data_IF_598889797250
#
_entry.id   IF_598889797250
#
_cell.length_a   1.000
_cell.length_b   1.000
_cell.length_c   1.000
_cell.angle_alpha   90.00
_cell.angle_beta   90.00
_cell.angle_gamma   90.00
#
_symmetry.space_group_name_H-M   'P 1'
#
loop_
_entity.id
_entity.type
_entity.pdbx_description
1 polymer ?
#
# COMPACT_ATOMS: atom_id res chain seq x y z
N UNK A 1 3.15 -44.64 -9.74
CA UNK A 1 3.66 -43.50 -8.26
C UNK A 1 4.38 -42.54 -8.42
N UNK A 2 3.23 -41.31 -8.68
CA UNK A 2 4.16 -40.05 -9.55
C UNK A 2 3.83 -39.12 -8.26
N UNK A 3 5.66 -38.90 -8.14
CA UNK A 3 6.28 -37.76 -6.88
C UNK A 3 6.68 -36.49 -7.82
N UNK A 4 5.67 -36.10 -7.81
CA UNK A 4 5.76 -34.69 -8.53
C UNK A 4 4.08 -34.04 -8.90
N UNK A 5 3.53 -33.46 -7.27
CA UNK A 5 2.39 -32.62 -7.48
C UNK A 5 2.57 -32.21 -5.90
N UNK A 6 3.89 -30.97 -5.80
CA UNK A 6 3.95 -30.07 -4.75
C UNK A 6 3.44 -28.61 -5.46
N UNK A 7 2.19 -28.64 -5.93
CA UNK A 7 1.72 -27.46 -6.40
C UNK A 7 1.83 -26.76 -5.05
N UNK A 8 2.88 -25.89 -4.68
CA UNK A 8 3.47 -24.57 -3.74
C UNK A 8 2.32 -23.38 -3.94
N UNK A 9 0.65 -23.80 -3.49
CA UNK A 9 -0.12 -23.12 -3.47
C UNK A 9 -0.19 -22.36 -2.01
N UNK A 10 1.03 -21.49 -2.16
CA UNK A 10 1.56 -20.59 -0.73
C UNK A 10 0.63 -19.49 -0.89
N UNK A 11 -0.66 -19.61 -0.97
CA UNK A 11 -1.08 -17.90 -0.78
C UNK A 11 -1.13 -17.44 0.53
N UNK A 12 0.06 -16.94 1.03
CA UNK A 12 0.30 -16.33 1.95
C UNK A 12 0.39 -14.97 1.73
N UNK A 13 -0.98 -14.67 2.34
CA UNK A 13 -1.17 -12.81 2.24
C UNK A 13 0.08 -12.16 3.05
N UNK A 14 0.40 -10.89 2.31
CA UNK A 14 1.16 -9.87 2.77
C UNK A 14 0.78 -9.51 4.12
N UNK A 15 1.87 -9.63 4.94
CA UNK A 15 1.61 -9.07 5.94
C UNK A 15 1.49 -7.69 6.36
N UNK A 16 0.40 -6.75 6.70
CA UNK A 16 0.41 -5.78 6.72
C UNK A 16 0.61 -5.04 7.79
N UNK A 17 1.24 -3.57 7.89
CA UNK A 17 1.46 -3.07 9.01
C UNK A 17 1.12 -1.81 9.23
N UNK A 18 0.94 -0.77 10.23
CA UNK A 18 0.97 0.60 10.13
C UNK A 18 1.39 1.25 11.52
N UNK A 19 2.58 1.99 10.96
CA UNK A 19 2.96 3.00 12.05
C UNK A 19 1.65 4.09 12.30
N UNK A 20 0.99 4.26 13.48
CA UNK A 20 0.04 5.39 13.56
C UNK A 20 0.71 6.16 14.82
N UNK A 21 0.90 7.44 14.55
CA UNK A 21 0.78 9.23 15.54
C UNK A 21 -0.26 8.93 15.82
N UNK A 22 -1.42 8.63 16.37
CA UNK A 22 -2.41 8.91 17.38
C UNK A 22 -3.46 10.19 16.89
N UNK A 23 -2.71 10.89 15.78
CA UNK A 23 -3.27 12.54 15.22
C UNK A 23 -4.93 12.41 14.83
N UNK A 24 -5.37 11.04 14.17
CA UNK A 24 -6.76 11.33 14.14
C UNK A 24 -7.74 10.35 14.43
N UNK A 25 -8.92 10.65 14.75
CA UNK A 25 -10.02 10.26 15.73
C UNK A 25 -9.83 8.48 15.36
N UNK A 26 -9.84 7.77 16.40
CA UNK A 26 -10.01 6.38 16.02
C UNK A 26 -10.99 5.62 15.70
N UNK A 27 -12.37 6.63 15.78
CA UNK A 27 -13.73 6.16 15.03
C UNK A 27 -13.79 6.32 13.61
N UNK A 28 -13.16 7.05 12.86
CA UNK A 28 -12.75 7.48 11.83
C UNK A 28 -11.70 6.86 10.67
N UNK A 29 -10.81 6.33 12.02
CA UNK A 29 -9.32 5.83 11.16
C UNK A 29 -9.65 4.56 10.07
N UNK A 30 -9.30 4.58 9.15
CA UNK A 30 -9.21 3.12 7.85
C UNK A 30 -8.77 2.31 8.71
N UNK A 31 -7.15 2.73 9.11
CA UNK A 31 -6.37 1.65 9.74
C UNK A 31 -7.00 1.04 11.06
N UNK A 32 -7.46 1.69 11.64
CA UNK A 32 -7.80 1.59 12.67
C UNK A 32 -9.67 0.26 12.56
N UNK A 33 -10.28 0.42 11.46
CA UNK A 33 -11.38 -0.25 10.98
C UNK A 33 -10.53 -1.13 10.51
N UNK A 34 -9.66 -1.75 9.86
CA UNK A 34 -8.45 -3.20 9.38
C UNK A 34 -8.30 -4.12 10.35
N UNK A 35 -7.44 -3.11 11.54
CA UNK A 35 -7.02 -3.54 12.48
C UNK A 35 -8.16 -4.18 13.51
N UNK A 36 -9.59 -3.93 13.70
CA UNK A 36 -10.67 -4.77 13.96
C UNK A 36 -11.30 -6.12 13.18
N UNK A 37 -10.98 -5.93 11.92
CA UNK A 37 -10.99 -7.08 10.86
C UNK A 37 -9.64 -8.18 11.17
N UNK A 38 -8.69 -7.60 11.51
CA UNK A 38 -7.39 -8.17 12.44
C UNK A 38 -7.10 -8.57 10.50
N UNK A 39 -6.74 -7.61 9.71
CA UNK A 39 -6.07 -7.63 8.60
C UNK A 39 -4.93 -6.66 8.17
N UNK A 40 -4.72 -5.76 9.45
CA UNK A 40 -3.30 -5.26 9.94
C UNK A 40 -2.95 -5.64 10.90
N UNK A 41 -1.59 -4.95 11.60
CA UNK A 41 -1.16 -4.71 13.13
C UNK A 41 -0.59 -3.60 12.97
N UNK A 42 -1.06 -2.40 14.31
CA UNK A 42 -1.29 -1.55 14.31
C UNK A 42 0.15 -1.34 15.27
N UNK A 43 0.95 -0.39 15.54
CA UNK A 43 2.16 0.11 15.55
C UNK A 43 2.40 1.74 16.25
N UNK A 44 2.57 1.85 17.66
CA UNK A 44 2.06 3.54 18.11
C UNK A 44 3.67 3.71 17.68
N UNK A 45 5.16 2.80 17.82
CA UNK A 45 6.01 3.65 17.79
C UNK A 45 6.78 2.49 16.26
N UNK A 46 7.35 3.49 15.47
CA UNK A 46 8.29 3.00 14.16
C UNK A 46 9.48 1.94 14.75
N UNK A 47 10.06 2.36 15.76
CA UNK A 47 10.79 1.21 16.30
C UNK A 47 10.24 -0.25 16.24
N UNK A 48 8.94 -0.71 16.37
CA UNK A 48 8.37 -2.04 16.16
C UNK A 48 8.28 -2.38 15.11
N UNK A 49 7.78 -1.88 13.83
CA UNK A 49 8.20 -1.79 12.74
C UNK A 49 9.50 -2.87 11.59
N UNK A 50 9.46 -3.66 11.48
CA UNK A 50 10.66 -4.47 10.97
C UNK A 50 11.45 -3.52 9.87
N UNK A 51 12.55 -4.05 10.16
CA UNK A 51 13.53 -3.25 9.23
C UNK A 51 13.55 -3.18 7.77
N UNK A 52 13.19 -4.35 7.84
CA UNK A 52 13.12 -5.25 6.06
C UNK A 52 11.79 -4.78 5.74
N UNK A 53 10.79 -4.24 6.49
CA UNK A 53 9.37 -3.76 5.79
C UNK A 53 10.35 -3.01 4.39
N UNK A 54 8.37 -3.45 3.97
CA UNK A 54 8.79 -2.05 2.84
C UNK A 54 7.58 -0.90 3.50
N UNK A 55 8.12 0.39 3.22
CA UNK A 55 7.62 1.27 4.19
C UNK A 55 6.81 2.35 2.92
N UNK A 56 5.93 2.47 2.83
CA UNK A 56 4.66 3.60 1.82
C UNK A 56 5.30 4.93 2.52
N UNK A 57 5.91 5.56 1.75
CA UNK A 57 6.61 6.89 1.63
C UNK A 57 6.43 7.92 0.88
N UNK A 58 5.65 8.90 0.73
CA UNK A 58 5.53 9.48 -0.30
C UNK A 58 6.66 10.97 -0.98
N UNK A 59 8.12 10.50 -0.09
CA UNK A 59 8.98 11.20 -0.04
C UNK A 59 9.64 10.51 -0.97
N UNK A 60 9.57 8.89 -0.77
CA UNK A 60 10.78 8.35 -1.48
C UNK A 60 11.11 8.70 -2.59
N UNK A 61 12.21 8.51 -3.43
CA UNK A 61 13.20 8.83 -4.45
C UNK A 61 13.01 7.85 -5.63
N UNK A 62 12.03 6.47 -5.00
CA UNK A 62 11.46 5.39 -5.76
C UNK A 62 10.41 4.97 -5.76
N UNK A 63 9.87 4.90 -6.96
CA UNK A 63 8.52 4.02 -7.02
C UNK A 63 8.38 2.68 -7.07
N UNK A 64 7.20 2.69 -6.33
CA UNK A 64 7.24 1.08 -6.14
C UNK A 64 6.74 0.12 -7.45
N UNK A 65 7.37 -1.04 -7.64
CA UNK A 65 6.86 -1.49 -8.34
C UNK A 65 6.45 -3.37 -8.66
N UNK A 66 6.16 -4.14 -9.10
CA UNK A 66 5.90 -5.60 -9.02
C UNK A 66 7.82 -6.10 -8.84
N UNK A 67 9.13 -5.46 -8.47
CA UNK A 67 9.83 -5.91 -7.59
C UNK A 67 9.85 -6.13 -6.76
N UNK A 68 8.90 -4.97 -5.69
CA UNK A 68 8.70 -4.83 -4.37
C UNK A 68 7.97 -6.08 -3.70
N UNK A 69 7.68 -7.03 -4.71
CA UNK A 69 6.93 -7.88 -4.01
C UNK A 69 7.90 -9.04 -2.91
N UNK A 70 9.22 -8.88 -3.10
CA UNK A 70 9.62 -9.97 -2.17
C UNK A 70 9.90 -9.38 -0.59
N UNK A 71 9.06 -7.99 -0.82
CA UNK A 71 9.55 -7.73 0.73
C UNK A 71 8.61 -8.61 1.84
N UNK A 72 9.23 -8.75 2.74
CA UNK A 72 8.49 -9.86 4.30
C UNK A 72 7.49 -9.15 4.29
N UNK A 73 7.37 -7.79 4.82
CA UNK A 73 5.81 -7.17 4.94
C UNK A 73 5.80 -5.72 4.90
N UNK A 74 4.29 -5.33 4.34
CA UNK A 74 4.34 -3.84 3.69
C UNK A 74 3.52 -2.78 4.94
N UNK A 75 4.25 -2.05 5.21
CA UNK A 75 3.84 -0.89 6.10
C UNK A 75 3.23 0.49 5.32
N UNK A 76 2.03 0.94 6.06
CA UNK A 76 2.06 2.35 5.90
C UNK A 76 2.09 3.35 7.20
N UNK A 77 2.18 4.44 6.62
CA UNK A 77 2.55 5.43 7.97
C UNK A 77 1.11 6.15 7.64
N UNK A 78 0.67 5.77 9.02
CA UNK A 78 -0.97 6.56 9.06
C UNK A 78 -0.41 7.71 10.19
N UNK A 79 -0.37 8.66 9.77
CA UNK A 79 -0.19 9.76 9.92
C UNK A 79 -0.68 11.46 9.20
N UNK A 80 -1.06 12.50 9.63
CA UNK A 80 -1.02 13.86 8.90
C UNK A 80 -0.08 14.14 7.83
N UNK A 81 -0.27 14.48 6.63
CA UNK A 81 0.46 14.90 6.00
C UNK A 81 1.46 15.99 6.11
N UNK A 82 0.89 16.89 7.04
CA UNK A 82 1.24 18.01 7.79
C UNK A 82 2.49 17.28 8.79
N UNK A 83 1.98 16.66 9.29
CA UNK A 83 3.46 16.01 10.61
C UNK A 83 3.84 15.08 10.11
N UNK A 84 3.81 14.72 8.83
CA UNK A 84 5.26 13.40 8.46
C UNK A 84 6.39 14.41 8.55
N UNK A 85 6.76 13.52 9.42
CA UNK A 85 8.12 13.80 9.74
C UNK A 85 9.51 12.98 9.11
N UNK A 86 9.86 13.18 7.81
CA UNK A 86 10.55 12.15 7.00
C UNK A 86 11.45 11.42 7.52
N UNK A 87 12.33 12.01 8.64
CA UNK A 87 13.63 11.38 9.53
C UNK A 87 13.28 10.50 9.99
N UNK A 88 11.73 9.94 10.23
CA UNK A 88 11.79 8.74 11.22
C UNK A 88 11.52 7.42 10.67
N UNK A 89 11.88 7.55 9.41
CA UNK A 89 12.35 6.51 8.11
C UNK A 89 13.02 6.50 7.50
N UNK A 90 14.19 7.38 7.68
CA UNK A 90 15.68 6.93 7.25
C UNK A 90 15.76 5.80 7.44
N UNK A 91 15.94 5.41 8.34
CA UNK A 91 16.87 3.93 8.65
C UNK A 91 15.69 2.90 8.10
N UNK A 92 15.11 2.56 7.13
CA UNK A 92 14.45 1.75 6.83
C UNK A 92 15.02 1.89 5.23
N UNK A 93 15.46 0.81 4.36
CA UNK A 93 16.07 0.65 3.32
C UNK A 93 15.09 0.37 1.85
N UNK A 94 14.14 -0.12 2.40
CA UNK A 94 12.72 -0.38 1.86
C UNK A 94 11.40 0.69 1.61
N UNK A 95 11.94 1.84 1.29
CA UNK A 95 10.88 3.26 1.32
C UNK A 95 10.76 2.94 -0.54
N UNK A 96 9.28 3.51 -0.22
CA UNK A 96 8.81 3.51 -1.84
C UNK A 96 7.45 4.60 -2.12
N UNK A 97 7.74 5.34 -2.96
CA UNK A 97 6.68 6.56 -3.23
C UNK A 97 5.24 5.54 -4.37
N UNK A 98 4.01 5.83 -3.87
CA UNK A 98 2.93 5.49 -4.65
C UNK A 98 3.02 6.32 -5.77
N UNK A 99 2.80 6.10 -7.13
CA UNK A 99 2.78 6.48 -8.53
C UNK A 99 1.61 7.30 -8.63
N UNK A 100 1.08 7.94 -9.94
CA UNK A 100 -0.05 8.83 -9.79
C UNK A 100 -0.86 7.56 -9.88
N UNK A 101 -2.06 7.78 -8.75
CA UNK A 101 -3.25 7.57 -8.75
C UNK A 101 -3.91 8.55 -7.88
N UNK A 102 -5.62 8.22 -8.05
CA UNK A 102 -6.46 9.20 -7.80
C UNK A 102 -7.17 8.65 -6.63
N UNK A 103 -8.00 9.25 -5.36
CA UNK A 103 -8.17 8.82 -4.35
C UNK A 103 -9.98 8.85 -4.62
N UNK A 104 -10.09 7.86 -4.08
CA UNK A 104 -11.89 7.67 -4.27
C UNK A 104 -12.55 7.58 -2.76
N UNK A 105 -11.52 7.55 -1.74
CA UNK A 105 -12.00 8.39 0.10
C UNK A 105 -12.72 9.44 0.06
N UNK A 106 -13.60 9.16 1.09
CA UNK A 106 -14.70 10.53 0.35
C UNK A 106 -14.43 12.00 1.06
N UNK A 107 -12.62 11.82 1.94
CA UNK A 107 -12.49 13.38 2.30
C UNK A 107 -11.41 13.75 1.09
N UNK A 108 -11.42 13.21 0.11
CA UNK A 108 -9.90 13.44 -1.08
C UNK A 108 -11.16 12.84 -2.56
N UNK A 109 -11.66 13.12 -2.57
CA UNK A 109 -12.22 11.65 -4.11
C UNK A 109 -12.35 12.84 -5.36
N UNK A 110 -11.41 12.17 -6.46
CA UNK A 110 -11.25 12.94 -7.59
C UNK A 110 -9.81 13.39 -7.41
N UNK A 111 -9.22 13.28 -6.27
CA UNK A 111 -7.50 14.02 -5.99
C UNK A 111 -6.23 13.41 -6.36
N UNK A 112 -5.73 13.39 -7.35
CA UNK A 112 -4.48 12.04 -7.64
C UNK A 112 -3.63 12.70 -6.33
N UNK A 113 -2.67 11.77 -6.18
CA UNK A 113 -1.67 11.64 -4.66
C UNK A 113 -2.68 11.82 -3.58
N UNK A 114 -3.69 12.09 -3.45
CA UNK A 114 -4.22 12.17 -1.82
C UNK A 114 -5.10 11.05 -1.38
N UNK A 115 -4.03 9.93 -1.78
CA UNK A 115 -4.63 8.96 -0.98
C UNK A 115 -4.85 8.79 0.42
N UNK A 116 -5.37 7.57 0.89
CA UNK A 116 -5.57 7.58 2.55
C UNK A 116 -4.72 6.05 2.51
N UNK A 117 -4.59 5.90 3.82
CA UNK A 117 -3.73 4.55 4.29
C UNK A 117 -4.27 2.76 3.41
N UNK A 118 -5.26 3.37 3.39
CA UNK A 118 -6.08 1.98 2.83
C UNK A 118 -6.32 1.99 1.35
N UNK A 119 -6.32 3.20 0.69
CA UNK A 119 -5.72 2.83 -0.46
C UNK A 119 -4.48 2.82 -0.91
N UNK A 120 -3.64 3.65 -0.35
CA UNK A 120 -2.07 2.90 -0.38
C UNK A 120 -1.82 1.55 -0.14
N UNK A 121 -2.22 0.92 0.86
CA UNK A 121 -1.96 -0.72 1.37
C UNK A 121 -2.74 -1.67 -0.38
N UNK A 122 -3.95 -0.95 -0.73
CA UNK A 122 -4.55 -1.86 -1.77
C UNK A 122 -3.70 -1.38 -2.84
N UNK A 123 -3.54 -0.28 -3.08
CA UNK A 123 -2.57 0.26 -4.88
C UNK A 123 -1.69 -0.72 -4.49
N UNK A 124 -0.25 -0.47 -3.14
CA UNK A 124 0.97 -1.52 -3.15
C UNK A 124 0.68 -3.20 -3.55
N UNK A 125 -0.42 -3.40 -2.67
CA UNK A 125 -0.68 -5.22 -3.25
C UNK A 125 -1.18 -5.22 -4.61
N UNK A 126 -2.07 -4.42 -5.22
CA UNK A 126 -2.13 -4.55 -6.43
C UNK A 126 -1.14 -4.44 -7.32
N UNK A 127 0.07 -3.54 -7.17
CA UNK A 127 0.51 -3.35 -8.56
C UNK A 127 1.91 -4.55 -8.10
N UNK A 128 2.38 -5.00 -6.68
CA UNK A 128 2.48 -6.37 -6.78
C UNK A 128 2.74 -7.60 -6.61
N UNK A 129 0.89 -7.77 -7.58
CA UNK A 129 0.46 -8.55 -8.03
C UNK A 129 -0.71 -9.41 -6.91
N UNK A 130 -0.86 -9.07 -5.46
CA UNK A 130 -1.96 -9.38 -4.42
C UNK A 130 -2.97 -9.03 -4.71
N UNK A 131 -3.77 -8.99 -6.00
CA UNK A 131 -4.70 -8.15 -6.38
C UNK A 131 -6.18 -8.59 -5.15
N UNK A 132 -6.24 -9.68 -5.24
CA UNK A 132 -7.54 -10.79 -4.19
C UNK A 132 -7.09 -9.74 -2.56
N UNK A 133 -6.03 -9.67 -2.51
CA UNK A 133 -5.90 -8.86 -1.07
C UNK A 133 -6.02 -7.59 -1.13
N UNK A 134 -5.58 -6.59 -2.16
CA UNK A 134 -6.13 -5.27 -2.73
C UNK A 134 -7.61 -5.27 -2.27
N UNK A 135 -8.56 -5.77 -2.84
CA UNK A 135 -9.75 -6.28 -3.09
C UNK A 135 -10.69 -6.16 -1.65
N UNK A 136 -10.24 -7.10 -1.21
CA UNK A 136 -10.30 -7.87 0.56
C UNK A 136 -10.78 -6.54 0.93
N UNK A 137 -9.21 -5.65 1.51
CA UNK A 137 -9.07 -4.70 2.31
C UNK A 137 -10.32 -3.72 1.61
N UNK A 138 -9.97 -3.28 0.54
CA UNK A 138 -11.28 -2.46 -0.19
C UNK A 138 -12.80 -2.50 0.27
N UNK A 139 -12.89 -4.01 0.49
CA UNK A 139 -14.11 -4.41 0.59
C UNK A 139 -14.80 -4.15 1.60
N UNK A 140 -13.99 -3.82 2.96
CA UNK A 140 -14.07 -3.41 4.09
C UNK A 140 -14.91 -2.05 4.36
N UNK A 141 -15.34 -1.14 3.19
CA UNK A 141 -15.07 0.16 2.85
C UNK A 141 -16.30 0.07 2.33
N UNK A 142 -17.96 1.03 2.01
CA UNK A 142 -18.38 1.39 1.37
C UNK A 142 -18.11 1.94 0.14
N UNK A 143 -17.18 2.34 -0.21
CA UNK A 143 -15.95 3.77 -1.15
C UNK A 143 -15.38 2.72 -2.05
N UNK A 144 -14.85 1.52 -1.24
CA UNK A 144 -13.48 1.18 -1.21
C UNK A 144 -13.11 0.13 -2.79
N UNK A 145 -14.27 -0.35 -3.27
CA UNK A 145 -14.06 -0.98 -4.67
C UNK A 145 -13.97 0.01 -5.35
N UNK A 146 -14.62 1.06 -5.39
CA UNK A 146 -14.35 2.84 -6.65
C UNK A 146 -13.44 2.86 -6.86
N UNK A 147 -12.49 2.58 -5.57
CA UNK A 147 -10.54 2.89 -6.25
C UNK A 147 -9.68 2.20 -7.09
N UNK A 148 -10.15 0.91 -7.41
CA UNK A 148 -10.13 -0.18 -8.27
C UNK A 148 -10.80 0.66 -9.45
N UNK A 149 -12.14 1.07 -9.42
CA UNK A 149 -12.24 1.05 -10.66
C UNK A 149 -11.93 2.35 -11.09
N UNK A 150 -11.48 3.53 -10.61
CA UNK A 150 -11.14 4.65 -11.20
C UNK A 150 -10.17 4.70 -11.70
N UNK A 151 -9.34 3.81 -10.99
CA UNK A 151 -7.82 3.85 -10.95
C UNK A 151 -7.00 2.45 -12.00
N UNK A 152 -7.95 1.87 -12.49
CA UNK A 152 -8.24 0.20 -13.52
C UNK A 152 -6.76 0.36 -14.43
N UNK A 153 -6.74 1.11 -15.13
CA UNK A 153 -6.22 1.32 -15.97
C UNK A 153 -4.11 1.65 -15.67
N UNK A 154 -4.11 2.35 -14.66
CA UNK A 154 -2.79 2.90 -14.01
C UNK A 154 -2.22 1.87 -13.38
N UNK A 155 -3.17 1.15 -12.66
CA UNK A 155 -2.69 0.00 -11.85
C UNK A 155 -2.34 -0.80 -12.62
N UNK A 156 -3.46 -1.45 -13.63
CA UNK A 156 -2.72 -2.35 -14.79
C UNK A 156 -1.57 -2.18 -15.10
N UNK A 157 -1.37 -1.09 -15.96
CA UNK A 157 -0.06 -1.11 -16.20
C UNK A 157 0.92 -0.95 -15.40
N UNK A 158 0.32 -0.66 -14.02
CA UNK A 158 1.77 -0.41 -12.90
C UNK A 158 2.35 -1.64 -12.78
N UNK A 159 1.31 -2.81 -12.30
CA UNK A 159 1.64 -4.19 -11.64
C UNK A 159 2.13 -5.13 -12.90
N UNK A 160 2.30 -4.79 -14.59
CA UNK A 160 2.78 -5.34 -15.62
C UNK A 160 4.20 -4.56 -15.78
N UNK A 161 4.76 -3.23 -15.27
CA UNK A 161 5.72 -2.73 -15.26
C UNK A 161 6.73 -3.88 -14.60
N UNK A 162 8.27 -3.92 -15.24
CA UNK A 162 9.25 -4.23 -14.65
C UNK A 162 10.28 -3.90 -13.52
N UNK A 163 10.14 -2.80 -13.53
CA UNK A 163 10.68 -1.99 -12.38
C UNK A 163 10.05 -0.80 -12.08
N UNK A 164 10.64 -0.12 -11.02
CA UNK A 164 10.68 1.20 -10.44
C UNK A 164 10.42 2.14 -11.70
N UNK A 165 11.83 1.97 -12.66
CA UNK A 165 11.96 2.97 -14.09
C UNK A 165 10.60 3.17 -14.56
N UNK A 166 10.24 1.98 -15.22
CA UNK A 166 9.17 1.96 -15.74
C UNK A 166 7.91 2.26 -15.58
N UNK A 167 7.85 1.90 -14.30
CA UNK A 167 6.45 2.24 -13.65
C UNK A 167 6.82 3.84 -13.74
N UNK A 168 8.03 4.65 -12.90
CA UNK A 168 7.63 6.28 -13.49
C UNK A 168 7.69 6.32 -15.14
N UNK A 169 7.74 5.99 -15.80
CA UNK A 169 7.52 5.80 -16.84
C UNK A 169 6.56 6.37 -17.79
N UNK A 170 6.17 5.24 -17.11
CA UNK A 170 4.22 4.67 -17.42
C UNK A 170 3.31 6.19 -16.71
N UNK A 171 3.76 6.18 -15.93
CA UNK A 171 3.26 7.41 -14.74
C UNK A 171 3.13 8.68 -15.27
N UNK A 172 3.61 8.78 -16.37
CA UNK A 172 3.87 10.40 -17.05
C UNK A 172 2.95 10.23 -18.33
N UNK A 173 2.06 9.41 -18.89
CA UNK A 173 0.87 9.33 -19.28
C UNK A 173 -0.17 9.75 -18.84
N UNK A 174 -0.09 9.85 -17.36
CA UNK A 174 -1.13 10.18 -16.54
C UNK A 174 -1.61 11.50 -16.17
N UNK A 175 -0.63 12.48 -16.12
CA UNK A 175 -0.41 13.70 -15.84
C UNK A 175 0.75 14.32 -16.04
#
# INVERSE_FOLDING_TARGET
MNLYDFSFNNNMMMPLLAWRDNTCDPRVCSVKKLERFRLIKVHSRISAIPKNSLILDPTAGQALSPADRIAPSLTALDCSWEALDTGIVEGYQRRRALPYLVAANPGHFGRAFMLNSVEALAAALYIMGEKNQAHDILAKFNWGLRFLEVNENPLNEYANARDSAEVVKIQSYYY
#
